data_IF_378294243408
#
_entry.id   IF_378294243408
#
_cell.length_a   1.000
_cell.length_b   1.000
_cell.length_c   1.000
_cell.angle_alpha   90.00
_cell.angle_beta   90.00
_cell.angle_gamma   90.00
#
_symmetry.space_group_name_H-M   'P 1'
#
loop_
_entity.id
_entity.type
_entity.pdbx_description
1 polymer ?
#
# COMPACT_ATOMS: atom_id res chain seq x y z
N UNK A 1 0.94 29.00 7.19
CA UNK A 1 1.12 29.62 8.79
C UNK A 1 1.16 28.76 9.92
N UNK A 2 1.19 28.64 11.04
CA UNK A 2 1.27 27.91 11.62
C UNK A 2 -0.06 27.33 12.06
N UNK A 3 -0.54 26.46 11.49
CA UNK A 3 -1.92 25.37 12.33
C UNK A 3 -1.52 25.81 14.00
N UNK A 4 -2.96 25.99 14.62
CA UNK A 4 -2.90 25.50 15.88
C UNK A 4 -3.36 24.35 16.71
N UNK A 5 -2.47 24.51 17.57
CA UNK A 5 -2.61 23.04 18.37
C UNK A 5 -3.92 22.31 18.04
N UNK A 6 -4.92 22.90 18.64
CA UNK A 6 -6.21 22.60 18.65
C UNK A 6 -6.81 22.24 17.26
N UNK A 7 -6.79 22.90 16.53
CA UNK A 7 -7.00 22.92 14.64
C UNK A 7 -6.33 21.55 14.51
N UNK A 8 -5.23 21.26 14.45
CA UNK A 8 -3.84 20.13 14.06
C UNK A 8 -4.44 18.57 14.61
N UNK A 9 -5.13 19.32 16.27
CA UNK A 9 -5.49 17.80 16.76
C UNK A 9 -7.00 17.55 16.01
N UNK A 10 -7.68 18.18 15.79
CA UNK A 10 -8.81 18.12 15.28
C UNK A 10 -8.85 17.60 13.70
N UNK A 11 -7.82 18.37 12.62
CA UNK A 11 -7.82 17.88 11.55
C UNK A 11 -7.17 16.41 11.65
N UNK A 12 -6.32 16.32 12.78
CA UNK A 12 -5.64 14.82 12.52
C UNK A 12 -6.84 13.64 13.04
N UNK A 13 -7.73 13.88 14.08
CA UNK A 13 -8.71 12.94 14.17
C UNK A 13 -9.70 12.70 12.96
N UNK A 14 -10.26 14.27 12.53
CA UNK A 14 -10.94 13.98 11.05
C UNK A 14 -10.05 13.48 9.78
N UNK A 15 -9.29 13.31 9.76
CA UNK A 15 -8.63 12.14 8.72
C UNK A 15 -8.36 11.13 9.10
N UNK A 16 -8.30 10.56 10.24
CA UNK A 16 -8.55 9.01 10.53
C UNK A 16 -9.56 8.50 10.63
N UNK A 17 -10.58 9.53 10.98
CA UNK A 17 -12.46 9.03 11.08
C UNK A 17 -12.40 8.90 9.72
N UNK A 18 -12.36 9.49 8.56
CA UNK A 18 -12.22 9.21 7.01
C UNK A 18 -12.00 8.17 6.87
N UNK A 19 -10.75 8.01 6.69
CA UNK A 19 -9.65 6.52 6.67
C UNK A 19 -10.78 5.52 7.16
N UNK A 20 -10.99 5.28 8.38
CA UNK A 20 -11.96 4.64 9.21
C UNK A 20 -13.71 4.35 8.78
N UNK A 21 -13.88 5.21 8.12
CA UNK A 21 -15.28 5.71 7.50
C UNK A 21 -15.16 4.75 6.33
N UNK A 22 -14.25 4.79 5.68
CA UNK A 22 -14.32 4.10 4.65
C UNK A 22 -13.83 2.96 4.20
N UNK A 23 -13.20 2.47 5.42
CA UNK A 23 -12.71 0.91 5.89
C UNK A 23 -14.08 0.04 6.16
N UNK A 24 -14.68 1.10 6.82
CA UNK A 24 -15.87 0.23 7.58
C UNK A 24 -17.37 -0.40 6.54
N UNK A 25 -17.17 1.21 5.25
CA UNK A 25 -17.71 0.80 3.92
C UNK A 25 -17.49 0.14 3.51
N UNK A 26 -16.39 -0.38 2.95
CA UNK A 26 -15.78 -1.41 2.10
C UNK A 26 -16.03 -2.75 2.69
N UNK A 27 -15.98 -3.04 4.17
CA UNK A 27 -16.30 -4.15 4.81
C UNK A 27 -17.83 -4.17 4.66
N UNK A 28 -18.36 -3.33 4.90
CA UNK A 28 -20.17 -3.87 4.50
C UNK A 28 -20.91 -3.71 2.97
N UNK A 29 -19.77 -3.87 2.06
CA UNK A 29 -20.22 -3.31 0.79
C UNK A 29 -19.16 -4.67 0.27
N UNK A 30 -18.44 -5.50 1.06
CA UNK A 30 -17.80 -6.48 0.16
C UNK A 30 -18.69 -7.62 -0.14
N UNK A 31 -18.44 -7.75 -1.46
CA UNK A 31 -19.00 -9.27 -2.05
C UNK A 31 -18.43 -10.60 -1.21
N UNK A 32 -17.30 -10.92 -1.29
CA UNK A 32 -16.57 -11.53 -0.99
C UNK A 32 -15.92 -11.64 0.59
N UNK A 33 -16.01 -13.00 1.17
CA UNK A 33 -16.35 -13.20 2.65
C UNK A 33 -14.75 -12.50 3.16
N UNK A 34 -13.67 -12.46 2.71
CA UNK A 34 -11.95 -11.97 2.50
C UNK A 34 -12.38 -10.44 3.12
N UNK A 35 -13.23 -9.97 2.48
CA UNK A 35 -13.30 -8.46 2.61
C UNK A 35 -14.30 -8.31 3.66
N UNK A 36 -15.37 -8.63 3.80
CA UNK A 36 -16.64 -8.91 4.57
C UNK A 36 -16.57 -9.62 6.03
N UNK A 37 -15.30 -10.74 5.99
CA UNK A 37 -15.95 -11.47 7.42
C UNK A 37 -14.30 -11.19 7.92
N UNK A 38 -12.93 -11.87 6.94
CA UNK A 38 -11.77 -11.50 6.73
C UNK A 38 -11.13 -10.26 7.03
N UNK A 39 -11.91 -9.08 6.65
CA UNK A 39 -11.55 -7.75 6.62
C UNK A 39 -9.71 -7.29 6.35
N UNK A 40 -9.82 -8.30 4.85
CA UNK A 40 -7.97 -7.73 4.42
C UNK A 40 -8.31 -7.19 3.14
N UNK A 41 -8.55 -5.81 3.70
CA UNK A 41 -8.24 -4.53 2.89
C UNK A 41 -7.46 -3.66 3.89
N UNK A 42 -7.18 -2.67 3.81
CA UNK A 42 -7.06 -0.82 3.93
C UNK A 42 -7.21 0.16 3.34
N UNK A 43 -7.69 0.92 3.64
CA UNK A 43 -7.81 2.72 3.24
C UNK A 43 -6.71 3.25 3.72
N UNK A 44 -6.51 4.13 2.61
CA UNK A 44 -5.77 5.60 3.07
C UNK A 44 -6.24 6.66 2.32
N UNK A 45 -5.49 8.01 2.65
CA UNK A 45 -5.78 9.61 1.60
C UNK A 45 -4.31 9.77 1.24
N UNK A 46 -4.00 9.96 0.48
CA UNK A 46 -2.59 10.50 -0.59
C UNK A 46 -2.75 11.50 -1.05
N UNK A 47 -1.60 12.26 -0.93
CA UNK A 47 -1.12 13.49 -1.42
C UNK A 47 -1.35 13.60 -3.02
N UNK A 48 -1.43 14.31 -4.36
CA UNK A 48 -1.09 14.77 -5.21
C UNK A 48 0.21 13.70 -6.15
N UNK A 49 0.94 13.68 -4.77
CA UNK A 49 2.38 13.12 -5.14
C UNK A 49 2.52 12.00 -4.90
N UNK A 50 1.10 10.92 -4.48
CA UNK A 50 1.01 9.95 -3.85
C UNK A 50 1.56 9.68 -2.39
N UNK A 51 2.06 10.48 -1.64
CA UNK A 51 2.48 10.83 -0.15
C UNK A 51 1.08 10.30 0.28
N UNK A 52 1.44 8.85 1.53
CA UNK A 52 0.60 9.00 2.67
C UNK A 52 -0.17 10.45 3.30
N UNK A 53 -1.27 10.84 3.11
CA UNK A 53 -2.25 11.59 4.42
C UNK A 53 -2.34 11.10 6.00
N UNK A 54 -3.23 10.19 5.45
CA UNK A 54 -3.51 9.26 6.32
C UNK A 54 -4.12 8.38 6.50
N UNK A 55 -3.83 7.01 6.96
CA UNK A 55 -3.79 5.58 7.11
C UNK A 55 -4.73 5.16 8.44
N UNK A 56 -5.48 4.56 8.07
CA UNK A 56 -5.86 3.04 8.97
C UNK A 56 -5.14 1.93 8.91
N UNK A 57 -4.31 1.62 9.50
CA UNK A 57 -3.11 0.49 9.33
C UNK A 57 -3.85 -1.02 9.91
N UNK A 58 -4.94 -2.07 8.80
CA UNK A 58 -4.86 -2.70 9.53
C UNK A 58 -3.80 -4.10 8.97
N UNK A 59 -3.04 -3.76 7.81
CA UNK A 59 -2.30 -4.91 7.32
C UNK A 59 -1.28 -4.08 7.25
N UNK A 60 0.32 -4.01 7.88
CA UNK A 60 1.44 -3.40 7.68
C UNK A 60 2.66 -3.02 6.66
N UNK A 61 2.09 -3.74 5.60
CA UNK A 61 2.57 -4.28 4.46
C UNK A 61 2.10 -3.22 3.36
N UNK A 62 0.60 -2.82 3.55
CA UNK A 62 -0.05 -1.62 2.68
C UNK A 62 0.57 -0.59 3.18
N UNK A 63 1.65 0.02 4.13
CA UNK A 63 1.69 1.19 4.81
C UNK A 63 3.08 1.53 3.49
N UNK A 64 3.45 0.46 3.04
CA UNK A 64 4.33 0.50 1.58
C UNK A 64 3.72 0.72 0.31
N UNK A 65 2.45 -0.39 -0.12
CA UNK A 65 2.14 -0.75 -0.76
C UNK A 65 1.23 0.17 -1.61
N UNK A 66 0.21 1.37 -0.96
CA UNK A 66 -0.48 2.69 -1.04
C UNK A 66 0.73 3.62 -1.89
N UNK A 67 1.88 4.05 -1.58
CA UNK A 67 2.40 4.90 -2.29
C UNK A 67 3.43 4.34 -3.39
N UNK A 68 3.89 3.29 -3.62
CA UNK A 68 3.93 2.92 -4.44
C UNK A 68 2.87 2.13 -6.05
N UNK A 69 1.81 2.48 -5.62
CA UNK A 69 0.81 2.09 -6.82
C UNK A 69 0.27 3.41 -7.01
N UNK A 70 0.48 4.02 -6.07
CA UNK A 70 0.26 5.63 -6.80
C UNK A 70 1.27 6.24 -7.32
N UNK A 71 2.36 5.84 -7.10
CA UNK A 71 3.86 6.18 -8.21
C UNK A 71 3.75 5.28 -9.30
N UNK A 72 3.20 3.92 -9.27
CA UNK A 72 2.91 3.72 -10.46
C UNK A 72 1.52 4.13 -11.63
N UNK A 73 0.81 4.34 -10.92
CA UNK A 73 -0.60 5.42 -11.54
C UNK A 73 -0.06 6.91 -12.11
N UNK A 74 1.31 7.43 -11.35
CA UNK A 74 1.69 8.85 -11.82
C UNK A 74 2.81 8.75 -12.58
N UNK A 75 3.57 7.66 -13.06
CA UNK A 75 4.59 7.12 -14.04
C UNK A 75 3.68 6.92 -14.85
N UNK A 76 2.46 5.81 -15.19
CA UNK A 76 1.25 5.85 -16.31
C UNK A 76 0.58 6.36 -17.07
N UNK A 77 -0.09 7.56 -16.00
CA UNK A 77 -0.96 8.99 -15.87
C UNK A 77 0.04 10.12 -15.81
N UNK A 78 -0.14 11.03 -16.60
CA UNK A 78 0.23 12.48 -16.57
C UNK A 78 -1.04 13.02 -15.70
N UNK A 79 -0.76 14.27 -14.94
CA UNK A 79 -1.63 14.75 -14.31
C UNK A 79 -2.78 15.44 -15.09
N UNK A 80 -2.33 15.85 -16.55
CA UNK A 80 -3.67 16.31 -17.14
C UNK A 80 -4.58 14.93 -17.80
N UNK A 81 -4.41 13.83 -17.25
CA UNK A 81 -5.22 12.45 -17.87
C UNK A 81 -6.04 12.26 -16.82
N UNK A 82 -5.85 12.66 -15.33
CA UNK A 82 -6.40 12.41 -14.57
C UNK A 82 -7.62 13.78 -14.19
N UNK A 83 -8.99 13.07 -13.98
CA UNK A 83 -10.03 13.93 -13.90
C UNK A 83 -10.55 12.98 -12.90
N UNK A 84 -11.77 14.57 -12.71
CA UNK A 84 -12.71 14.19 -11.67
C UNK A 84 -13.69 13.17 -12.06
N UNK A 85 -14.28 12.10 -11.34
CA UNK A 85 -14.92 11.18 -11.30
C UNK A 85 -14.54 9.99 -12.18
N UNK A 86 -12.85 10.14 -12.45
CA UNK A 86 -11.87 8.53 -12.83
C UNK A 86 -11.41 7.88 -11.85
N UNK A 87 -11.39 6.75 -11.99
CA UNK A 87 -11.14 5.70 -10.78
C UNK A 87 -9.89 4.81 -11.53
N UNK A 88 -8.68 4.37 -10.66
CA UNK A 88 -7.18 3.74 -11.50
C UNK A 88 -7.51 2.38 -10.56
N UNK A 89 -7.11 1.28 -10.97
CA UNK A 89 -6.88 -0.01 -10.48
C UNK A 89 -5.31 -0.34 -11.01
N UNK A 90 -4.88 -1.27 -9.66
CA UNK A 90 -3.09 -1.90 -10.19
C UNK A 90 -3.78 -3.16 -9.18
N UNK A 91 -2.66 -4.09 -9.79
CA UNK A 91 -2.53 -5.26 -9.12
C UNK A 91 -0.71 -5.90 -9.25
N UNK A 92 -0.40 -5.44 -10.67
CA UNK A 92 0.73 -5.37 -10.75
C UNK A 92 2.02 -5.53 -10.15
N UNK A 93 2.68 -6.48 -9.43
CA UNK A 93 4.25 -5.99 -8.49
C UNK A 93 5.02 -5.40 -8.71
N UNK A 94 5.31 -5.60 -10.02
CA UNK A 94 6.50 -4.64 -10.64
C UNK A 94 6.15 -3.18 -11.37
N UNK A 95 4.70 -3.59 -11.91
CA UNK A 95 4.31 -2.37 -13.00
C UNK A 95 3.89 -1.09 -11.80
N UNK A 96 2.73 -1.82 -10.79
CA UNK A 96 2.60 -0.83 -10.01
C UNK A 96 2.54 -0.86 -8.50
N UNK A 97 3.43 -1.92 -8.06
CA UNK A 97 3.59 -1.65 -6.95
C UNK A 97 2.96 -2.62 -5.91
N UNK A 98 2.13 -3.03 -6.60
CA UNK A 98 1.00 -4.24 -5.48
C UNK A 98 1.95 -4.94 -4.68
N UNK A 99 1.39 -5.59 -3.76
CA UNK A 99 1.98 -6.89 -2.76
C UNK A 99 2.25 -7.98 -3.11
N UNK A 100 1.14 -8.35 -4.09
CA UNK A 100 0.88 -9.41 -5.02
C UNK A 100 -0.14 -9.47 -5.78
N UNK A 101 -0.52 -10.35 -6.81
CA UNK A 101 -1.30 -10.01 -7.83
C UNK A 101 -2.94 -10.12 -7.28
N UNK A 102 -3.03 -11.10 -5.85
CA UNK A 102 -4.63 -11.03 -5.25
C UNK A 102 -5.17 -9.71 -4.68
N UNK A 103 -4.23 -9.02 -3.94
CA UNK A 103 -3.99 -7.85 -3.67
C UNK A 103 -4.52 -6.44 -5.23
N UNK A 104 -5.19 -5.92 -5.17
CA UNK A 104 -6.24 -4.96 -5.88
C UNK A 104 -5.89 -3.34 -5.73
N UNK A 105 -5.40 -2.54 -5.62
CA UNK A 105 -5.65 -1.12 -5.30
C UNK A 105 -6.24 -0.50 -5.99
N UNK A 106 -7.48 0.31 -5.59
CA UNK A 106 -8.05 1.21 -6.58
C UNK A 106 -7.65 2.48 -5.79
N UNK A 107 -7.26 3.46 -7.34
CA UNK A 107 -6.92 4.96 -6.28
C UNK A 107 -7.87 5.57 -7.07
N UNK A 108 -8.94 6.48 -6.15
CA UNK A 108 -9.88 7.33 -6.91
C UNK A 108 -9.45 9.26 -6.69
N UNK A 109 -9.25 9.89 -7.50
CA UNK A 109 -9.08 11.08 -7.69
C UNK A 109 -9.50 11.90 -6.77
N UNK A 110 -9.27 12.94 -5.51
CA UNK A 110 -9.80 13.69 -4.97
C UNK A 110 -9.68 15.02 -5.69
N UNK A 111 -11.10 15.84 -5.96
CA UNK A 111 -11.11 17.22 -6.38
C UNK A 111 -11.92 17.77 -5.81
N UNK A 112 -11.15 19.49 -5.62
CA UNK A 112 -11.76 20.42 -4.76
C UNK A 112 -12.12 21.40 -5.64
N UNK A 113 -13.10 21.82 -5.52
CA UNK A 113 -13.43 23.40 -6.54
C UNK A 113 -12.78 23.30 -7.74
N UNK A 114 -12.64 21.97 -8.40
CA UNK A 114 -12.27 21.91 -9.88
C UNK A 114 -10.98 21.67 -10.19
N UNK A 115 -9.74 21.91 -9.04
CA UNK A 115 -8.47 21.11 -8.58
C UNK A 115 -8.25 20.10 -7.86
N UNK A 116 -7.27 19.24 -8.85
CA UNK A 116 -6.91 17.92 -8.07
C UNK A 116 -6.15 18.16 -6.67
N UNK A 117 -6.56 17.53 -5.84
CA UNK A 117 -5.72 17.68 -4.06
C UNK A 117 -5.19 16.28 -3.65
N UNK A 118 -5.01 15.25 -4.22
CA UNK A 118 -4.59 13.72 -4.05
C UNK A 118 -5.75 12.39 -4.15
N UNK A 119 -5.49 11.48 -3.96
CA UNK A 119 -6.34 10.64 -3.73
C UNK A 119 -6.92 9.86 -2.89
N UNK A 120 -8.31 9.40 -3.09
CA UNK A 120 -8.88 8.39 -1.82
C UNK A 120 -8.32 6.68 -2.32
N UNK A 121 -8.05 6.20 -1.74
CA UNK A 121 -7.39 4.93 -2.10
C UNK A 121 -7.37 3.43 -0.91
N UNK A 122 -7.94 2.18 -1.84
CA UNK A 122 -7.60 1.20 -1.05
C UNK A 122 -6.96 0.09 -1.65
N UNK A 123 -6.98 -0.57 -0.37
CA UNK A 123 -6.73 -2.43 -1.47
C UNK A 123 -7.32 -3.12 -0.44
N UNK A 124 -7.53 -4.40 -1.51
CA UNK A 124 -8.61 -5.64 -1.34
C UNK A 124 -8.17 -6.47 -1.87
N UNK A 125 -8.02 -8.03 -1.17
CA UNK A 125 -7.37 -9.36 -1.49
C UNK A 125 -8.66 -10.07 -2.29
N UNK A 126 -8.41 -10.58 -3.46
CA UNK A 126 -8.77 -11.16 -4.38
C UNK A 126 -9.05 -12.68 -3.74
N UNK A 127 -10.11 -13.44 -3.92
CA UNK A 127 -10.40 -14.97 -3.56
C UNK A 127 -9.50 -15.47 -4.83
N UNK A 128 -9.94 -14.93 -6.09
CA UNK A 128 -9.39 -15.79 -7.46
C UNK A 128 -9.33 -14.78 -8.25
N UNK A 129 -8.02 -14.29 -8.89
CA UNK A 129 -7.70 -13.82 -9.89
C UNK A 129 -7.37 -14.91 -10.97
N UNK A 130 -7.36 -16.09 -11.29
CA UNK A 130 -6.79 -16.42 -12.21
C UNK A 130 -5.77 -17.74 -11.95
N UNK A 131 -4.81 -17.59 -12.48
CA UNK A 131 -3.50 -18.41 -12.77
C UNK A 131 -3.85 -19.92 -12.53
N UNK A 132 -2.88 -20.68 -11.95
CA UNK A 132 -2.60 -22.07 -12.24
C UNK A 132 -3.33 -22.91 -11.40
N UNK A 133 -4.00 -22.51 -10.37
CA UNK A 133 -4.41 -23.30 -8.87
C UNK A 133 -6.01 -22.24 -8.79
N UNK A 134 -6.69 -23.25 -8.30
CA UNK A 134 -8.14 -22.52 -7.51
C UNK A 134 -7.65 -21.49 -6.57
N UNK A 135 -8.18 -20.25 -6.40
CA UNK A 135 -7.29 -19.82 -4.99
C UNK A 135 -6.83 -18.49 -5.45
N UNK A 136 -5.95 -17.70 -4.23
CA UNK A 136 -5.40 -16.62 -4.01
C UNK A 136 -4.06 -16.94 -4.58
N UNK A 137 -3.19 -18.10 -4.56
CA UNK A 137 -2.11 -18.36 -5.10
C UNK A 137 -1.89 -19.78 -5.29
N UNK A 138 -0.85 -19.58 -6.11
CA UNK A 138 -0.45 -21.13 -6.34
C UNK A 138 1.01 -21.27 -5.83
N UNK A 139 1.35 -22.28 -4.56
CA UNK A 139 2.66 -22.31 -4.15
C UNK A 139 3.80 -22.94 -4.55
N UNK A 140 3.10 -23.15 -6.30
CA UNK A 140 4.25 -23.94 -6.98
C UNK A 140 4.07 -22.82 -8.26
N UNK A 141 4.25 -21.65 -8.28
CA UNK A 141 4.39 -20.64 -8.87
C UNK A 141 6.03 -20.44 -9.24
N UNK A 142 6.39 -20.27 -10.75
CA UNK A 142 7.71 -20.04 -11.08
C UNK A 142 8.17 -18.38 -11.35
N UNK A 143 7.45 -18.07 -12.34
CA UNK A 143 7.30 -16.71 -12.59
C UNK A 143 5.53 -16.56 -12.51
N UNK A 144 5.45 -14.82 -12.59
CA UNK A 144 4.19 -14.29 -12.22
C UNK A 144 3.26 -14.46 -12.70
N UNK A 145 3.58 -14.72 -14.34
CA UNK A 145 2.52 -15.13 -14.92
C UNK A 145 1.61 -16.54 -14.54
N UNK A 146 2.49 -17.83 -14.09
CA UNK A 146 1.25 -18.32 -13.48
C UNK A 146 0.11 -18.11 -11.50
N UNK A 147 0.60 -16.52 -11.74
CA UNK A 147 0.14 -16.07 -10.42
C UNK A 147 -1.46 -15.15 -10.76
N UNK A 148 -1.51 -15.55 -12.20
CA UNK A 148 -2.95 -15.29 -12.23
C UNK A 148 -2.98 -13.64 -13.28
N UNK A 149 -4.25 -12.92 -13.06
CA UNK A 149 -4.21 -11.67 -13.79
C UNK A 149 -3.18 -11.05 -13.20
N UNK A 150 -2.68 -9.64 -14.11
CA UNK A 150 -2.10 -8.71 -13.47
C UNK A 150 -1.80 -7.82 -14.75
N UNK A 151 -2.91 -6.86 -13.98
CA UNK A 151 -3.32 -5.31 -14.31
C UNK A 151 -2.07 -4.57 -14.50
N UNK A 152 -1.29 -4.03 -14.99
CA UNK A 152 -0.46 -2.51 -14.68
C UNK A 152 -1.34 -1.57 -14.72
N UNK A 153 -0.97 -0.79 -13.70
CA UNK A 153 -1.90 0.56 -13.63
C UNK A 153 -2.87 1.03 -14.82
N UNK A 154 -4.23 1.06 -14.58
CA UNK A 154 -4.65 1.28 -16.05
C UNK A 154 -6.27 1.73 -15.23
N UNK A 155 -6.57 2.81 -16.12
CA UNK A 155 -8.31 3.38 -15.66
C UNK A 155 -9.47 2.71 -15.53
N UNK A 156 -10.20 2.33 -14.31
CA UNK A 156 -11.35 1.29 -14.20
C UNK A 156 -12.30 2.02 -14.22
N UNK A 157 -12.47 3.39 -13.64
CA UNK A 157 -13.55 4.39 -14.28
C UNK A 157 -13.33 5.60 -14.58
N UNK A 158 -13.99 5.93 -15.72
CA UNK A 158 -13.86 7.18 -16.70
C UNK A 158 -15.55 7.87 -16.45
N UNK A 159 -15.27 9.23 -15.78
CA UNK A 159 -16.38 10.04 -15.11
C UNK A 159 -17.33 9.33 -14.66
N UNK A 160 -17.27 8.58 -13.61
CA UNK A 160 -18.49 7.86 -12.73
C UNK A 160 -18.97 6.55 -13.89
N UNK A 161 -18.50 5.75 -14.31
CA UNK A 161 -18.60 5.16 -15.57
C UNK A 161 -17.72 3.87 -15.27
N UNK A 162 -18.18 2.73 -15.16
CA UNK A 162 -16.90 1.88 -15.23
C UNK A 162 -16.14 1.36 -16.85
N UNK A 163 -15.40 0.93 -17.07
CA UNK A 163 -14.81 0.63 -18.31
C UNK A 163 -15.23 -0.53 -18.47
N UNK A 164 -16.12 -1.11 -19.48
CA UNK A 164 -16.12 -2.22 -19.66
C UNK A 164 -15.51 -3.10 -19.87
N UNK A 165 -14.41 -2.93 -21.16
CA UNK A 165 -13.61 -3.75 -21.46
C UNK A 165 -12.46 -4.41 -20.42
N UNK A 166 -12.26 -3.62 -19.19
CA UNK A 166 -11.63 -4.04 -18.40
C UNK A 166 -12.17 -4.95 -17.14
N UNK A 167 -13.80 -4.53 -17.39
CA UNK A 167 -14.18 -5.25 -16.88
C UNK A 167 -14.58 -7.04 -17.35
N UNK A 168 -14.81 -6.68 -18.45
CA UNK A 168 -14.81 -8.13 -19.27
C UNK A 168 -13.54 -9.03 -19.62
N UNK A 169 -12.09 -8.33 -19.35
CA UNK A 169 -10.83 -8.77 -18.70
C UNK A 169 -10.71 -9.49 -18.06
N UNK A 170 -11.08 -9.19 -16.17
CA UNK A 170 -11.36 -9.07 -15.04
C UNK A 170 -12.03 -10.52 -15.44
N UNK A 171 -12.94 -10.19 -15.85
CA UNK A 171 -14.42 -11.41 -16.14
C UNK A 171 -13.93 -12.68 -16.44
N UNK A 172 -13.38 -12.31 -17.66
CA UNK A 172 -12.20 -13.56 -18.54
C UNK A 172 -11.69 -14.58 -17.55
N UNK A 173 -11.35 -13.85 -16.50
CA UNK A 173 -10.05 -14.29 -15.60
C UNK A 173 -10.05 -14.53 -14.37
N UNK A 174 -10.99 -15.20 -13.80
CA UNK A 174 -11.44 -15.14 -12.88
C UNK A 174 -12.66 -16.28 -12.51
N UNK A 175 -12.52 -17.42 -11.79
CA UNK A 175 -13.29 -18.55 -11.16
C UNK A 175 -14.78 -17.88 -10.48
N UNK A 176 -14.33 -16.85 -9.88
CA UNK A 176 -15.35 -15.82 -9.45
C UNK A 176 -15.68 -14.79 -9.64
N UNK A 177 -15.76 -14.25 -10.44
CA UNK A 177 -15.43 -13.04 -11.37
C UNK A 177 -16.52 -11.87 -10.86
N UNK A 178 -17.93 -12.70 -10.48
CA UNK A 178 -18.83 -11.56 -9.84
C UNK A 178 -18.60 -11.17 -8.76
N UNK A 179 -18.12 -12.07 -7.46
CA UNK A 179 -17.24 -11.51 -6.30
C UNK A 179 -16.18 -10.60 -6.83
N UNK A 180 -15.17 -10.94 -7.03
CA UNK A 180 -14.36 -9.63 -7.99
C UNK A 180 -14.90 -8.35 -8.20
N UNK A 181 -15.55 -8.36 -9.02
CA UNK A 181 -16.16 -7.13 -9.68
C UNK A 181 -17.10 -6.67 -8.27
N UNK A 182 -18.00 -7.52 -8.38
CA UNK A 182 -18.51 -7.13 -6.61
C UNK A 182 -17.72 -5.94 -5.93
N UNK A 183 -16.95 -6.41 -5.75
CA UNK A 183 -15.32 -5.98 -4.42
C UNK A 183 -14.73 -4.77 -5.11
N UNK A 184 -14.40 -4.80 -6.62
CA UNK A 184 -13.91 -3.43 -7.12
C UNK A 184 -14.62 -2.34 -7.06
N UNK A 185 -16.02 -2.64 -7.06
CA UNK A 185 -16.53 -1.69 -7.34
C UNK A 185 -17.16 -1.42 -5.83
N UNK A 186 -17.26 -2.00 -4.95
CA UNK A 186 -17.35 -1.48 -3.79
C UNK A 186 -16.13 -0.75 -3.08
N UNK A 187 -14.98 -1.23 -3.69
CA UNK A 187 -13.80 -0.48 -3.33
C UNK A 187 -13.86 0.69 -4.35
N UNK A 188 -14.35 1.10 -5.11
CA UNK A 188 -14.80 2.89 -5.92
C UNK A 188 -15.64 3.30 -4.72
N UNK A 189 -17.24 2.42 -4.39
CA UNK A 189 -17.61 3.24 -3.62
C UNK A 189 -17.29 3.44 -2.57
N UNK A 190 -15.80 2.95 -1.20
CA UNK A 190 -15.18 2.98 -0.40
C UNK A 190 -14.78 4.57 -1.00
N UNK A 191 -14.00 4.48 -1.78
CA UNK A 191 -13.04 5.18 -2.20
C UNK A 191 -13.90 6.66 -2.80
N UNK A 192 -14.66 6.52 -3.40
CA UNK A 192 -15.85 7.65 -2.97
C UNK A 192 -16.22 8.74 -1.83
N UNK A 193 -16.52 7.85 -1.25
CA UNK A 193 -17.17 8.44 0.56
C UNK A 193 -15.59 9.46 0.96
N UNK A 194 -14.47 8.50 0.70
CA UNK A 194 -13.22 9.49 0.99
C UNK A 194 -12.80 10.99 0.71
N UNK A 195 -12.80 10.92 -0.72
CA UNK A 195 -13.06 11.77 -1.74
C UNK A 195 -14.27 12.99 -1.14
N UNK A 196 -15.46 12.61 -0.95
CA UNK A 196 -16.91 13.34 -0.36
C UNK A 196 -16.53 14.38 0.94
N UNK A 197 -15.88 13.40 1.77
CA UNK A 197 -15.32 13.59 3.23
C UNK A 197 -13.92 14.62 3.40
N UNK A 198 -13.35 14.13 2.18
CA UNK A 198 -12.06 15.42 2.33
C UNK A 198 -12.42 16.82 1.83
N UNK A 199 -13.10 16.46 1.09
CA UNK A 199 -14.11 17.81 -0.08
C UNK A 199 -15.15 18.37 1.24
N UNK A 200 -15.46 18.04 2.24
CA UNK A 200 -16.27 18.42 2.96
C UNK A 200 -15.12 19.10 4.34
N UNK A 201 -14.04 18.42 4.94
CA UNK A 201 -13.27 18.83 5.59
C UNK A 201 -12.63 20.35 4.97
N UNK A 202 -12.22 20.29 3.63
CA UNK A 202 -11.79 21.15 3.27
C UNK A 202 -12.33 22.62 2.69
N UNK A 203 -13.54 22.43 2.59
CA UNK A 203 -14.99 23.33 2.63
C UNK A 203 -15.26 24.09 4.23
N UNK A 204 -14.85 23.12 5.31
CA UNK A 204 -14.66 23.73 6.95
C UNK A 204 -14.06 24.48 7.33
N UNK A 205 -12.32 24.22 6.90
CA UNK A 205 -11.09 24.34 7.44
C UNK A 205 -10.91 25.05 6.59
N UNK A 206 -10.95 24.93 5.03
CA UNK A 206 -10.30 25.78 4.25
C UNK A 206 -8.80 24.87 3.52
N UNK A 207 -8.69 24.62 2.27
CA UNK A 207 -7.56 24.00 1.76
C UNK A 207 -6.32 24.06 2.16
N UNK A 208 -5.98 25.40 2.00
CA UNK A 208 -4.47 25.74 2.45
C UNK A 208 -4.24 25.45 4.21
N UNK A 209 -4.89 25.15 4.96
CA UNK A 209 -4.94 24.54 6.38
C UNK A 209 -5.07 23.15 6.80
N UNK A 210 -5.76 22.29 5.83
CA UNK A 210 -5.63 21.12 5.60
C UNK A 210 -4.55 20.85 5.27
N UNK A 211 -3.81 21.61 3.91
CA UNK A 211 -2.35 20.98 3.49
C UNK A 211 -1.39 21.29 4.60
N UNK A 212 -1.16 22.28 5.24
CA UNK A 212 -0.25 23.04 6.06
C UNK A 212 -0.62 21.91 7.40
N UNK A 213 -1.97 21.66 8.13
CA UNK A 213 -2.09 21.00 8.58
C UNK A 213 -0.90 19.64 8.59
N UNK A 214 -1.37 18.97 7.21
CA UNK A 214 -0.59 17.72 7.07
C UNK A 214 0.39 17.72 7.21
N UNK A 215 1.49 19.00 6.74
CA UNK A 215 3.09 19.15 6.97
C UNK A 215 3.01 19.14 8.24
N UNK A 216 2.22 19.78 9.12
CA UNK A 216 2.89 20.18 10.60
C UNK A 216 2.54 18.39 11.18
N UNK A 217 1.70 17.55 10.68
CA UNK A 217 1.66 16.34 11.27
C UNK A 217 2.88 15.33 10.61
N UNK A 218 3.67 15.30 9.69
CA UNK A 218 4.16 14.89 8.71
C UNK A 218 5.54 15.03 9.29
N UNK A 219 6.11 16.47 10.11
CA UNK A 219 7.22 17.26 10.47
C UNK A 219 6.87 16.67 12.33
N UNK A 220 5.75 16.46 13.00
CA UNK A 220 6.10 16.33 14.24
C UNK A 220 5.55 14.39 14.21
N UNK A 221 5.43 13.64 13.24
CA UNK A 221 5.97 12.38 13.45
C UNK A 221 7.19 11.72 13.02
N UNK A 222 7.99 12.42 12.01
CA UNK A 222 9.38 12.45 11.43
C UNK A 222 9.99 12.95 13.38
N UNK A 223 10.43 13.75 13.86
CA UNK A 223 10.40 14.83 14.90
C UNK A 223 10.44 13.46 16.21
N UNK A 224 9.43 13.07 16.45
CA UNK A 224 9.05 12.19 17.38
C UNK A 224 10.05 11.01 16.75
N UNK A 225 9.91 10.37 15.96
CA UNK A 225 10.71 9.28 15.46
C UNK A 225 12.20 9.56 15.69
N UNK A 226 13.03 10.44 15.45
CA UNK A 226 14.39 10.92 15.20
C UNK A 226 14.46 11.03 16.74
N UNK A 227 14.10 11.72 17.50
CA UNK A 227 13.97 11.51 19.09
C UNK A 227 14.30 10.57 19.82
N UNK A 228 13.77 9.43 19.50
CA UNK A 228 13.27 8.27 19.88
C UNK A 228 14.27 7.37 19.41
N UNK A 229 14.94 7.01 18.33
CA UNK A 229 15.79 6.55 17.68
C UNK A 229 17.19 7.17 18.12
N UNK A 230 17.46 8.74 18.51
CA UNK A 230 18.75 9.09 18.87
C UNK A 230 18.85 8.85 20.59
N UNK A 231 17.95 7.99 20.91
CA UNK A 231 18.00 7.46 22.60
C UNK A 231 18.67 6.19 22.38
N UNK A 232 18.79 5.68 21.19
CA UNK A 232 19.44 3.93 21.16
C UNK A 232 21.26 4.41 21.01
N UNK A 233 21.40 3.51 21.18
CA UNK A 233 23.21 3.18 21.14
C UNK A 233 23.70 2.89 19.85
N UNK A 234 24.25 4.05 19.40
CA UNK A 234 24.92 3.41 17.93
C UNK A 234 25.45 3.13 17.78
N UNK A 235 25.85 2.02 16.79
CA UNK A 235 26.21 0.77 16.40
C UNK A 235 25.61 -0.07 14.73
N UNK A 236 26.28 -1.00 14.75
CA UNK A 236 25.68 -2.26 13.66
C UNK A 236 24.75 -3.11 14.17
N UNK A 237 23.94 -3.72 13.98
CA UNK A 237 23.17 -4.73 15.27
C UNK A 237 22.63 -5.57 13.58
N UNK A 238 22.86 -7.60 14.04
CA UNK A 238 22.47 -7.63 12.65
C UNK A 238 20.97 -8.92 13.24
N UNK A 239 20.18 -9.52 12.47
CA UNK A 239 19.00 -10.71 12.50
C UNK A 239 19.22 -11.35 11.52
N UNK A 240 18.90 -12.77 11.81
CA UNK A 240 18.62 -13.17 10.83
C UNK A 240 17.81 -14.50 11.04
N UNK A 241 16.50 -14.88 10.37
CA UNK A 241 15.84 -15.99 10.13
C UNK A 241 15.58 -17.01 8.52
N UNK A 242 14.66 -17.55 8.73
CA UNK A 242 15.05 -18.89 8.30
C UNK A 242 13.66 -19.29 7.31
N UNK A 243 13.12 -19.06 6.18
CA UNK A 243 11.82 -19.28 5.95
C UNK A 243 11.79 -21.14 5.48
N UNK A 244 10.91 -22.01 5.38
CA UNK A 244 11.49 -23.32 5.47
C UNK A 244 11.68 -23.83 3.83
N UNK A 245 10.65 -23.45 3.15
CA UNK A 245 10.79 -23.44 1.60
C UNK A 245 10.18 -22.74 0.47
N UNK A 246 10.80 -22.38 -0.55
CA UNK A 246 9.21 -21.59 -1.36
C UNK A 246 8.61 -22.62 -2.31
N UNK A 247 8.24 -23.84 -1.65
CA UNK A 247 7.33 -24.75 -2.39
C UNK A 247 7.77 -25.84 -4.04
N UNK A 248 9.13 -25.12 -4.10
CA UNK A 248 9.29 -26.15 -5.45
C UNK A 248 11.08 -26.67 -4.82
N UNK A 249 11.74 -25.98 -4.32
CA UNK A 249 13.04 -26.63 -3.34
C UNK A 249 12.10 -26.35 -2.30
N UNK A 250 11.89 -27.83 -1.80
CA UNK A 250 11.18 -28.26 -0.46
C UNK A 250 12.66 -28.32 0.50
N UNK A 251 13.51 -28.70 0.16
CA UNK A 251 14.91 -28.93 1.15
C UNK A 251 15.99 -27.81 1.63
N UNK A 252 15.68 -26.74 0.60
CA UNK A 252 16.61 -25.41 0.75
C UNK A 252 15.33 -24.27 1.61
N UNK A 253 16.25 -23.88 3.02
CA UNK A 253 16.15 -22.93 3.33
C UNK A 253 16.36 -21.62 2.98
N UNK A 254 15.20 -20.79 3.24
CA UNK A 254 15.41 -19.46 2.17
C UNK A 254 15.85 -18.60 3.42
N UNK A 255 16.78 -17.71 4.05
CA UNK A 255 17.81 -16.43 4.87
C UNK A 255 17.20 -15.39 4.48
N UNK A 256 16.43 -15.21 5.54
CA UNK A 256 16.19 -13.27 5.64
C UNK A 256 17.19 -12.85 6.54
N UNK A 257 17.96 -11.56 6.16
CA UNK A 257 18.84 -11.54 6.73
C UNK A 257 18.77 -9.68 6.76
N UNK A 258 19.17 -8.91 8.21
CA UNK A 258 19.06 -7.34 8.15
C UNK A 258 20.37 -7.07 9.02
N UNK A 259 20.63 -6.31 8.04
CA UNK A 259 21.70 -5.51 9.46
C UNK A 259 21.19 -4.25 9.83
N UNK A 260 21.23 -3.44 10.86
CA UNK A 260 20.78 -2.25 11.02
C UNK A 260 21.51 -1.37 11.71
N UNK A 261 22.28 -0.17 10.79
CA UNK A 261 22.91 0.84 11.22
C UNK A 261 22.38 1.55 11.80
N UNK A 262 22.93 2.35 13.24
CA UNK A 262 22.46 3.26 13.77
C UNK A 262 23.23 4.26 14.39
N UNK A 263 23.19 5.11 13.52
CA UNK A 263 23.80 6.47 13.97
C UNK A 263 23.13 7.85 14.58
N UNK A 264 23.09 8.42 15.81
CA UNK A 264 22.64 9.50 16.22
C UNK A 264 20.99 9.17 16.08
N UNK A 265 20.48 10.33 15.03
CA UNK A 265 18.26 10.22 15.34
C UNK A 265 18.73 9.07 13.80
N UNK A 266 19.94 8.71 12.86
CA UNK A 266 19.58 7.93 11.67
C UNK A 266 19.29 6.66 11.87
N UNK A 267 18.82 5.57 10.99
CA UNK A 267 18.71 4.45 11.35
C UNK A 267 18.57 3.79 9.56
N UNK A 268 19.53 2.78 9.49
CA UNK A 268 19.86 2.32 8.15
C UNK A 268 19.33 0.60 7.90
N UNK A 269 18.53 -0.12 7.51
CA UNK A 269 18.29 -0.85 7.25
C UNK A 269 19.17 -1.65 6.09
N UNK A 270 20.03 -2.49 6.04
CA UNK A 270 21.00 -3.48 5.15
C UNK A 270 20.28 -4.97 4.86
N UNK A 271 19.59 -5.15 3.58
CA UNK A 271 19.17 -6.22 3.25
C UNK A 271 20.10 -7.35 2.61
N UNK A 272 20.97 -6.28 2.13
CA UNK A 272 21.99 -7.01 1.28
C UNK A 272 22.33 -8.34 1.21
N UNK A 273 22.51 -8.72 2.86
CA UNK A 273 23.00 -10.09 3.14
C UNK A 273 21.44 -11.22 2.77
N UNK A 274 20.37 -10.72 2.31
CA UNK A 274 19.26 -11.65 2.14
C UNK A 274 19.64 -12.54 1.05
N UNK A 275 19.21 -13.60 1.03
CA UNK A 275 19.42 -14.57 0.10
C UNK A 275 18.93 -14.41 -1.12
N UNK A 276 19.64 -15.46 -2.12
CA UNK A 276 18.81 -15.40 -3.66
C UNK A 276 17.67 -15.67 -3.99
N UNK A 277 16.83 -14.60 -4.77
CA UNK A 277 15.60 -15.11 -5.23
C UNK A 277 14.96 -16.13 -5.51
N UNK A 278 14.14 -16.93 -5.34
CA UNK A 278 13.72 -18.14 -5.07
C UNK A 278 13.10 -18.65 -6.44
N UNK A 279 13.35 -20.05 -6.45
CA UNK A 279 12.50 -20.42 -8.02
C UNK A 279 10.78 -20.67 -7.46
N UNK A 280 10.24 -20.67 -6.41
CA UNK A 280 9.11 -20.29 -6.28
C UNK A 280 8.59 -19.13 -5.98
N UNK A 281 7.28 -19.06 -5.55
CA UNK A 281 6.40 -17.78 -5.06
C UNK A 281 7.17 -16.71 -3.91
N UNK A 282 7.79 -17.38 -3.20
CA UNK A 282 8.52 -16.90 -1.99
C UNK A 282 9.31 -15.63 -1.96
N UNK A 283 8.87 -14.51 -2.79
CA UNK A 283 9.89 -13.53 -2.71
C UNK A 283 8.97 -12.20 -2.52
N UNK A 284 9.65 -11.00 -2.21
CA UNK A 284 8.99 -9.99 -1.61
C UNK A 284 9.45 -8.68 -2.22
N UNK A 285 8.78 -7.64 -3.06
CA UNK A 285 9.16 -6.24 -3.37
C UNK A 285 9.79 -5.47 -2.24
N UNK A 286 10.88 -4.66 -2.30
CA UNK A 286 11.59 -3.82 -1.65
C UNK A 286 10.19 -2.69 -0.77
N UNK A 287 9.46 -2.06 -1.36
CA UNK A 287 8.29 -1.51 -1.08
C UNK A 287 7.76 -2.16 -0.16
N UNK A 288 7.50 -2.96 0.44
CA UNK A 288 6.71 -4.14 1.39
C UNK A 288 7.66 -3.61 2.54
N UNK A 289 9.40 -4.13 1.89
CA UNK A 289 9.84 -4.88 3.30
C UNK A 289 10.62 -3.10 4.04
N UNK A 290 10.07 -2.32 3.27
CA UNK A 290 10.31 -0.54 3.84
C UNK A 290 9.53 -0.57 5.17
N UNK A 291 7.85 -1.70 4.45
CA UNK A 291 6.59 -1.02 5.35
C UNK A 291 7.09 -1.72 6.54
N UNK A 292 7.75 -3.12 6.49
CA UNK A 292 7.96 -3.81 7.60
C UNK A 292 8.62 -3.01 8.40
N UNK A 293 9.78 -2.30 7.91
CA UNK A 293 11.00 -1.76 8.85
C UNK A 293 10.52 -0.16 9.59
N UNK A 294 8.98 0.44 8.33
CA UNK A 294 8.50 1.38 9.10
C UNK A 294 7.41 0.77 10.03
N UNK A 295 6.80 0.06 10.28
CA UNK A 295 5.87 -0.64 10.80
C UNK A 295 6.47 -0.89 12.39
N UNK A 296 7.64 -1.91 12.37
CA UNK A 296 8.43 -2.42 13.41
C UNK A 296 9.24 -0.85 14.15
N UNK A 297 9.17 0.43 13.72
CA UNK A 297 9.57 1.45 14.15
C UNK A 297 8.36 2.35 14.85
N UNK A 298 7.01 2.27 14.41
CA UNK A 298 5.90 2.56 15.06
C UNK A 298 5.71 2.04 16.17
N UNK A 299 5.47 0.53 16.08
CA UNK A 299 5.16 -0.22 17.22
C UNK A 299 6.83 -0.14 18.05
N UNK A 300 7.99 0.02 18.12
CA UNK A 300 8.90 0.59 19.13
C UNK A 300 8.82 1.85 19.88
N UNK A 301 8.59 2.79 19.25
CA UNK A 301 8.48 3.89 19.42
C UNK A 301 7.19 4.98 20.20
N UNK A 302 6.23 4.57 19.19
CA UNK A 302 4.82 5.28 19.78
C UNK A 302 3.50 4.42 18.81
N UNK A 303 2.80 3.80 19.21
CA UNK A 303 1.90 3.07 18.46
C UNK A 303 0.83 3.90 17.81
N UNK A 304 0.71 4.85 18.45
CA UNK A 304 -0.15 5.72 18.42
C UNK A 304 0.52 7.15 17.22
N UNK A 305 1.52 7.18 16.93
CA UNK A 305 1.72 7.72 16.09
C UNK A 305 0.98 7.74 14.83
N UNK A 306 0.31 8.77 13.62
CA UNK A 306 0.23 9.13 12.67
C UNK A 306 0.96 8.52 11.33
N UNK A 307 0.62 7.28 10.66
CA UNK A 307 0.55 6.53 9.87
C UNK A 307 0.88 7.80 8.60
N UNK A 308 1.85 8.16 8.35
CA UNK A 308 1.83 9.21 6.92
C UNK A 308 2.84 9.10 6.66
N UNK A 309 3.25 9.98 5.08
CA UNK A 309 4.41 9.97 4.57
C UNK A 309 5.53 10.24 5.36
N UNK A 310 5.74 10.49 6.50
CA UNK A 310 7.88 10.72 7.66
C UNK A 310 8.00 9.84 7.90
N UNK A 311 7.21 8.50 7.69
CA UNK A 311 7.42 6.88 7.88
C UNK A 311 8.90 7.12 6.64
N UNK A 312 8.57 7.67 5.49
CA UNK A 312 9.76 7.02 4.43
C UNK A 312 10.64 8.00 4.52
N UNK A 313 10.57 9.04 5.57
CA UNK A 313 11.96 9.98 5.35
C UNK A 313 12.51 9.74 6.60
N UNK A 314 12.63 8.46 7.30
CA UNK A 314 13.23 8.08 8.51
C UNK A 314 13.82 6.37 8.49
N UNK A 315 12.80 5.73 7.29
CA UNK A 315 13.41 4.66 7.09
C UNK A 315 14.03 4.31 5.98
N UNK A 316 15.33 4.39 5.95
CA UNK A 316 16.70 4.50 4.58
C UNK A 316 16.47 2.75 4.90
N UNK A 317 17.08 2.03 3.45
CA UNK A 317 16.76 0.68 3.45
C UNK A 317 18.09 0.52 2.03
N UNK A 318 18.56 -0.44 2.08
CA UNK A 318 19.04 -1.08 1.08
C UNK A 318 18.96 -2.64 0.53
N UNK A 319 19.29 -2.67 -0.62
CA UNK A 319 18.15 -4.20 -1.07
C UNK A 319 19.82 -4.88 -2.20
N UNK A 320 20.00 -6.03 -2.18
CA UNK A 320 20.66 -6.18 -3.40
C UNK A 320 19.77 -7.04 -4.59
N UNK A 321 19.62 -6.33 -5.79
CA UNK A 321 19.18 -6.68 -6.82
C UNK A 321 19.24 -8.98 -7.29
N UNK A 322 17.92 -9.61 -7.15
CA UNK A 322 17.83 -10.69 -7.72
C UNK A 322 18.26 -11.37 -6.18
N UNK A 323 18.24 -10.78 -5.02
CA UNK A 323 17.72 -11.38 -3.87
C UNK A 323 16.27 -11.19 -3.45
N UNK A 324 16.03 -12.52 -2.48
CA UNK A 324 14.51 -12.87 -2.28
C UNK A 324 13.56 -11.75 -2.22
N UNK A 325 14.31 -10.51 -1.74
CA UNK A 325 13.71 -9.21 -0.78
C UNK A 325 13.75 -8.02 -2.05
N UNK A 326 14.32 -8.36 -3.08
CA UNK A 326 14.20 -7.58 -4.48
C UNK A 326 14.69 -8.29 -5.68
N UNK A 327 13.81 -9.26 -5.95
CA UNK A 327 13.79 -10.29 -6.91
C UNK A 327 13.66 -9.84 -8.52
N UNK A 328 14.22 -9.89 -9.14
CA UNK A 328 13.96 -9.60 -10.80
C UNK A 328 12.92 -10.13 -11.50
N UNK A 329 12.35 -9.21 -12.25
CA UNK A 329 11.40 -9.79 -13.14
C UNK A 329 11.65 -10.89 -14.25
N UNK A 330 11.08 -11.85 -14.68
CA UNK A 330 9.61 -12.23 -14.30
C UNK A 330 9.49 -13.56 -13.13
N UNK A 331 10.41 -13.11 -12.25
CA UNK A 331 10.03 -14.08 -10.49
C UNK A 331 8.75 -13.79 -10.16
N UNK A 332 8.01 -15.08 -9.21
CA UNK A 332 6.82 -15.02 -8.72
C UNK A 332 7.13 -14.25 -7.38
N UNK A 333 5.91 -13.41 -6.92
CA UNK A 333 6.19 -12.76 -5.53
C UNK A 333 4.78 -13.11 -5.19
N UNK A 334 4.32 -13.98 -5.31
CA UNK A 334 2.80 -14.07 -4.33
C UNK A 334 2.65 -14.51 -2.80
N UNK A 335 3.55 -15.41 -2.58
CA UNK A 335 3.83 -15.36 -1.18
C UNK A 335 4.75 -14.91 -0.53
N UNK A 336 4.39 -14.01 -0.15
CA UNK A 336 4.72 -13.03 1.37
C UNK A 336 4.90 -13.63 2.98
N UNK A 337 3.83 -14.87 3.00
CA UNK A 337 3.34 -15.09 4.80
C UNK A 337 4.62 -15.81 5.22
N UNK A 338 4.55 -14.55 6.32
CA UNK A 338 5.95 -14.68 7.64
C UNK A 338 5.42 -16.24 7.63
#
# INVERSE_FOLDING_TARGET
MSVDPITLQVIQARLAGIVQEMQNSLFRTGFSTIIRESQDASCAILNCKGEVVAQHVVLPLHMGAFPACAEGILKSYPAAEIHEGDAFITNHPYLGGSPHAPDMAVLTPIFYRGEWVGFATNMAHKSDIGGTVPGSGSGQAREIYQEGLHLPPVKYFSGLRPVTEIESIIRANSRTPELVIGDLRGQVGAARLGERRVAELMNRYGRETILDANEALCGYAEDRLRRAIALWPDGRFEGESFVDHDGIELDRPIRIHVAVEKKKDAIHFDFTGCGDQTKGPANIRPPLVRACCAYCLVCLVDPFLPINKALNRVVDATFREGSVVCPSFPAAVNTYMP
#
